data_IF_183770977994
#
_entry.id   IF_183770977994
#
_cell.length_a   1.000
_cell.length_b   1.000
_cell.length_c   1.000
_cell.angle_alpha   90.00
_cell.angle_beta   90.00
_cell.angle_gamma   90.00
#
_symmetry.space_group_name_H-M   'P 1'
#
loop_
_entity.id
_entity.type
_entity.pdbx_description
1 polymer ?
#
# COMPACT_ATOMS: atom_id res chain seq x y z
N UNK A 1 -24.40 -32.26 0.60
CA UNK A 1 -25.21 -33.06 2.22
C UNK A 1 -24.81 -34.55 1.99
N UNK A 2 -23.09 -34.43 2.47
CA UNK A 2 -22.60 -35.56 2.20
C UNK A 2 -22.64 -36.63 3.64
N UNK A 3 -23.67 -37.69 3.31
CA UNK A 3 -23.78 -38.78 4.32
C UNK A 3 -22.75 -39.64 4.86
N UNK A 4 -22.52 -39.32 6.26
CA UNK A 4 -21.34 -40.18 6.67
C UNK A 4 -21.59 -41.50 6.73
N UNK A 5 -20.46 -42.27 6.40
CA UNK A 5 -20.49 -43.82 5.93
C UNK A 5 -21.05 -44.15 7.72
N UNK A 6 -21.79 -45.28 6.98
CA UNK A 6 -22.35 -46.24 8.42
C UNK A 6 -21.28 -46.55 8.98
N UNK A 7 -21.04 -46.56 10.32
CA UNK A 7 -19.86 -47.47 11.02
C UNK A 7 -20.09 -49.24 10.70
N UNK A 8 -19.21 -49.97 11.22
CA UNK A 8 -19.11 -51.12 10.81
C UNK A 8 -20.21 -51.99 11.95
N UNK A 9 -20.13 -51.34 13.35
CA UNK A 9 -20.79 -51.95 14.03
C UNK A 9 -22.14 -51.72 13.90
N UNK A 10 -22.79 -50.36 12.99
CA UNK A 10 -24.04 -50.24 13.22
C UNK A 10 -24.25 -51.12 11.47
N UNK A 11 -23.25 -51.76 10.85
CA UNK A 11 -23.71 -52.86 9.72
C UNK A 11 -24.26 -54.37 10.46
N UNK A 12 -23.34 -54.67 11.44
CA UNK A 12 -23.51 -55.99 11.69
C UNK A 12 -24.76 -56.21 12.49
N UNK A 13 -25.31 -55.11 12.82
CA UNK A 13 -26.71 -55.26 13.80
C UNK A 13 -27.64 -55.12 12.37
N UNK A 14 -27.67 -55.12 10.94
CA UNK A 14 -28.85 -54.77 9.75
C UNK A 14 -28.60 -56.32 9.69
N UNK A 15 -30.37 -56.30 9.00
CA UNK A 15 -30.50 -57.33 8.23
C UNK A 15 -29.09 -57.55 6.82
N UNK A 16 -29.04 -58.84 6.79
CA UNK A 16 -28.58 -59.37 5.59
C UNK A 16 -28.79 -58.56 4.44
N UNK A 17 -30.16 -58.71 4.21
CA UNK A 17 -31.04 -58.00 2.69
C UNK A 17 -30.86 -56.46 2.41
N UNK A 18 -30.76 -56.26 3.87
CA UNK A 18 -30.65 -54.33 3.88
C UNK A 18 -28.95 -54.12 3.76
N UNK A 19 -28.47 -54.71 4.43
CA UNK A 19 -26.57 -54.80 4.17
C UNK A 19 -26.56 -54.94 2.47
N UNK A 20 -26.86 -55.99 1.53
CA UNK A 20 -26.83 -56.25 0.35
C UNK A 20 -27.54 -55.23 -0.61
N UNK A 21 -28.46 -54.60 -0.15
CA UNK A 21 -28.50 -53.69 -0.98
C UNK A 21 -27.95 -51.74 -0.90
N UNK A 22 -27.39 -51.47 0.19
CA UNK A 22 -26.54 -50.84 0.49
C UNK A 22 -25.55 -50.71 -0.04
N UNK A 23 -24.84 -52.13 -0.43
CA UNK A 23 -23.52 -52.34 -0.83
C UNK A 23 -24.12 -52.03 -2.60
N UNK A 24 -24.93 -52.78 -3.16
CA UNK A 24 -25.50 -52.31 -4.69
C UNK A 24 -25.62 -50.77 -4.73
N UNK A 25 -26.08 -50.04 -4.38
CA UNK A 25 -26.61 -48.41 -3.76
C UNK A 25 -25.15 -48.32 -4.21
N UNK A 26 -24.16 -47.86 -3.43
CA UNK A 26 -22.93 -48.07 -3.17
C UNK A 26 -22.10 -48.30 -4.79
N UNK A 27 -22.01 -49.05 -4.92
CA UNK A 27 -21.31 -49.49 -6.40
C UNK A 27 -21.95 -48.43 -7.34
N UNK A 28 -23.08 -48.67 -7.57
CA UNK A 28 -24.28 -47.79 -8.59
C UNK A 28 -23.72 -46.44 -8.09
N UNK A 29 -23.68 -45.82 -7.29
CA UNK A 29 -23.01 -44.43 -6.90
C UNK A 29 -21.55 -44.16 -7.27
N UNK A 30 -20.85 -44.92 -6.93
CA UNK A 30 -19.49 -45.15 -6.97
C UNK A 30 -19.40 -44.94 -9.05
N UNK A 31 -19.94 -46.34 -9.64
CA UNK A 31 -20.03 -46.36 -10.79
C UNK A 31 -20.42 -44.96 -11.47
N UNK A 32 -21.33 -44.03 -10.93
CA UNK A 32 -21.82 -43.14 -11.65
C UNK A 32 -21.26 -41.69 -11.40
N UNK A 33 -20.36 -41.78 -10.16
CA UNK A 33 -19.34 -40.90 -10.05
C UNK A 33 -18.15 -40.84 -10.98
N UNK A 34 -17.42 -42.41 -11.27
CA UNK A 34 -16.37 -41.96 -12.21
C UNK A 34 -17.24 -41.86 -13.29
N UNK A 35 -18.33 -41.99 -14.37
CA UNK A 35 -18.78 -41.64 -15.20
C UNK A 35 -19.03 -40.67 -15.31
N UNK A 36 -19.38 -39.74 -14.39
CA UNK A 36 -19.28 -38.37 -14.42
C UNK A 36 -18.39 -37.61 -14.08
N UNK A 37 -17.55 -38.67 -13.66
CA UNK A 37 -16.13 -37.14 -13.50
C UNK A 37 -15.20 -36.55 -14.26
N UNK A 38 -15.09 -36.54 -15.43
CA UNK A 38 -14.65 -36.21 -16.73
C UNK A 38 -15.43 -35.12 -16.93
N UNK A 39 -16.51 -35.02 -16.42
CA UNK A 39 -17.29 -34.12 -17.27
C UNK A 39 -17.29 -32.88 -16.66
N UNK A 40 -17.69 -33.24 -14.64
CA UNK A 40 -17.57 -32.32 -13.61
C UNK A 40 -15.83 -31.93 -13.33
N UNK A 41 -15.05 -32.73 -13.78
CA UNK A 41 -13.88 -32.51 -12.95
C UNK A 41 -12.49 -32.38 -13.73
N UNK A 42 -13.23 -33.15 -15.35
CA UNK A 42 -12.12 -33.14 -16.08
C UNK A 42 -10.91 -31.87 -16.42
N UNK A 43 -11.68 -30.65 -16.09
CA UNK A 43 -10.72 -29.52 -16.32
C UNK A 43 -9.25 -29.67 -15.32
N UNK A 44 -9.73 -30.29 -14.01
CA UNK A 44 -8.40 -30.39 -12.99
C UNK A 44 -7.17 -31.65 -14.05
N UNK A 45 -7.70 -31.96 -14.84
CA UNK A 45 -6.67 -32.70 -15.73
C UNK A 45 -5.70 -31.56 -16.85
N UNK A 46 -6.56 -30.81 -17.09
CA UNK A 46 -6.02 -30.13 -18.19
C UNK A 46 -4.89 -29.36 -17.91
N UNK A 47 -4.09 -28.64 -18.18
CA UNK A 47 -2.91 -27.52 -18.04
C UNK A 47 -3.41 -26.75 -18.16
N UNK A 48 -2.98 -25.93 -17.22
CA UNK A 48 -3.19 -24.18 -17.36
C UNK A 48 -2.97 -23.74 -18.76
N UNK A 49 -2.01 -24.13 -19.31
CA UNK A 49 -2.02 -23.77 -20.70
C UNK A 49 -2.53 -23.52 -22.13
N UNK A 50 -3.04 -24.95 -21.86
CA UNK A 50 -3.84 -25.25 -22.61
C UNK A 50 -5.97 -24.86 -22.71
N UNK A 51 -5.59 -23.99 -21.35
CA UNK A 51 -7.08 -23.62 -20.96
C UNK A 51 -7.00 -21.77 -21.25
N UNK A 52 -5.70 -21.64 -21.31
CA UNK A 52 -5.14 -20.08 -21.93
C UNK A 52 -5.42 -20.13 -23.49
N UNK A 53 -4.57 -21.48 -24.24
CA UNK A 53 -4.80 -20.89 -25.50
C UNK A 53 -5.81 -21.71 -26.06
N UNK A 54 -7.07 -22.52 -25.32
CA UNK A 54 -8.32 -22.96 -26.02
C UNK A 54 -9.41 -21.60 -26.33
N UNK A 55 -9.05 -20.65 -24.84
CA UNK A 55 -9.76 -19.47 -24.80
C UNK A 55 -9.32 -18.22 -25.74
N UNK A 56 -8.55 -18.29 -26.40
CA UNK A 56 -7.62 -17.50 -27.81
C UNK A 56 -8.60 -18.18 -29.08
N UNK A 57 -9.88 -17.70 -29.13
CA UNK A 57 -10.89 -17.01 -30.09
C UNK A 57 -10.61 -16.05 -30.38
N UNK A 58 -10.36 -15.87 -31.45
CA UNK A 58 -9.46 -13.68 -32.22
C UNK A 58 -10.97 -13.23 -31.63
N UNK A 59 -10.51 -12.22 -30.16
CA UNK A 59 -11.48 -11.42 -29.86
C UNK A 59 -11.82 -10.35 -31.04
N UNK A 60 -13.04 -10.25 -31.48
CA UNK A 60 -13.64 -9.49 -32.42
C UNK A 60 -13.04 -8.02 -31.64
N UNK A 61 -12.51 -7.24 -32.38
CA UNK A 61 -11.66 -5.62 -31.40
C UNK A 61 -13.21 -5.34 -30.55
N UNK A 62 -13.57 -5.83 -29.50
CA UNK A 62 -14.41 -4.66 -28.67
C UNK A 62 -14.58 -3.32 -29.05
N UNK A 63 -15.85 -3.19 -29.53
CA UNK A 63 -16.16 -1.58 -29.41
C UNK A 63 -15.76 -1.16 -28.34
N UNK A 64 -14.42 0.17 -28.81
CA UNK A 64 -14.57 0.81 -27.29
C UNK A 64 -14.92 1.90 -27.24
N UNK A 65 -15.54 1.65 -25.87
CA UNK A 65 -17.20 2.38 -25.00
C UNK A 65 -16.34 3.66 -25.02
N UNK A 66 -16.91 4.86 -26.09
CA UNK A 66 -17.05 6.27 -25.75
C UNK A 66 -17.09 6.49 -24.66
N UNK A 67 -16.04 7.12 -23.68
CA UNK A 67 -16.37 7.83 -22.30
C UNK A 67 -17.06 9.19 -22.81
N UNK A 68 -18.25 8.74 -21.52
CA UNK A 68 -18.74 10.14 -21.40
C UNK A 68 -18.17 11.18 -21.16
N UNK A 69 -18.71 12.31 -21.06
CA UNK A 69 -17.74 13.32 -21.40
C UNK A 69 -17.57 14.36 -20.03
N UNK A 70 -18.14 13.50 -18.78
CA UNK A 70 -18.10 14.14 -17.45
C UNK A 70 -16.85 13.26 -17.19
N UNK A 71 -16.58 11.79 -17.66
CA UNK A 71 -15.44 11.38 -17.21
C UNK A 71 -13.98 11.53 -17.83
N UNK A 72 -14.31 12.71 -18.77
CA UNK A 72 -12.51 13.63 -19.56
C UNK A 72 -12.11 13.90 -17.80
N UNK A 73 -10.98 14.15 -17.63
CA UNK A 73 -10.23 15.03 -16.72
C UNK A 73 -9.97 16.20 -18.02
N UNK A 74 -10.20 17.24 -17.76
CA UNK A 74 -10.38 18.23 -18.28
C UNK A 74 -8.90 18.68 -17.80
N UNK A 75 -7.96 19.01 -19.02
CA UNK A 75 -6.89 19.99 -18.86
C UNK A 75 -6.56 20.89 -18.34
N UNK A 76 -5.61 20.93 -17.05
CA UNK A 76 -5.17 21.82 -16.46
C UNK A 76 -4.69 23.22 -17.20
N UNK A 77 -5.36 24.28 -16.72
CA UNK A 77 -4.63 25.37 -17.33
C UNK A 77 -3.46 25.95 -17.35
N UNK A 78 -2.93 26.29 -18.28
CA UNK A 78 -1.23 25.98 -18.43
C UNK A 78 -0.69 26.83 -17.48
N UNK A 79 0.05 26.52 -16.40
CA UNK A 79 0.44 27.09 -15.24
C UNK A 79 1.43 28.16 -16.28
N UNK A 80 2.02 27.69 -16.90
CA UNK A 80 3.46 28.18 -17.59
C UNK A 80 3.18 30.11 -18.40
N UNK A 81 1.77 29.89 -18.84
CA UNK A 81 1.43 31.25 -19.39
C UNK A 81 0.91 31.97 -17.19
N UNK A 82 0.92 32.21 -16.40
CA UNK A 82 0.94 32.45 -15.54
C UNK A 82 1.73 33.10 -14.56
N UNK A 83 2.41 31.76 -14.51
CA UNK A 83 3.63 31.91 -13.25
C UNK A 83 4.97 31.86 -14.32
N UNK A 84 5.18 32.90 -14.03
CA UNK A 84 6.70 33.42 -14.99
C UNK A 84 7.82 33.15 -13.62
N UNK A 85 8.65 32.18 -13.68
CA UNK A 85 9.53 32.26 -12.51
C UNK A 85 10.91 32.66 -13.07
N UNK A 86 10.82 34.08 -12.42
CA UNK A 86 12.02 35.31 -12.73
C UNK A 86 13.32 34.46 -11.52
N UNK A 87 14.42 34.86 -12.64
CA UNK A 87 15.73 34.26 -11.96
C UNK A 87 15.74 35.98 -10.28
N UNK A 88 16.15 34.95 -9.28
CA UNK A 88 16.48 35.99 -7.69
C UNK A 88 17.20 37.46 -7.96
N UNK A 89 16.84 38.15 -7.08
CA UNK A 89 17.47 39.92 -8.07
C UNK A 89 18.46 40.01 -6.98
N UNK A 90 19.77 40.39 -7.36
CA UNK A 90 21.24 40.68 -6.83
C UNK A 90 21.30 41.20 -5.39
N UNK A 91 22.07 40.24 -5.07
CA UNK A 91 22.08 40.28 -3.57
C UNK A 91 22.67 42.33 -3.55
N UNK A 92 21.79 42.93 -2.33
CA UNK A 92 22.10 43.95 -1.75
C UNK A 92 23.51 44.39 -1.65
N UNK A 93 24.08 45.73 -2.07
CA UNK A 93 25.26 46.04 -1.89
C UNK A 93 25.21 46.92 -0.47
N UNK A 94 24.33 47.36 0.01
CA UNK A 94 24.18 48.14 1.68
C UNK A 94 24.14 47.16 2.94
N UNK A 95 24.62 47.37 3.78
CA UNK A 95 25.00 46.62 4.90
C UNK A 95 23.32 46.50 5.38
N UNK A 96 22.66 48.07 5.47
CA UNK A 96 21.41 47.64 5.90
C UNK A 96 20.70 46.78 4.91
N UNK A 97 20.51 46.84 3.76
CA UNK A 97 20.22 46.00 2.63
C UNK A 97 20.22 44.65 2.83
N UNK A 98 21.01 44.03 3.78
CA UNK A 98 21.94 42.79 4.08
C UNK A 98 20.96 42.24 5.54
N UNK A 99 20.97 43.12 6.30
CA UNK A 99 20.14 42.35 7.47
C UNK A 99 18.69 42.02 6.47
N UNK A 100 18.69 40.56 7.17
CA UNK A 100 16.71 39.80 6.79
C UNK A 100 17.39 39.12 5.24
N UNK A 101 18.46 39.88 4.18
CA UNK A 101 18.57 38.60 3.12
C UNK A 101 19.48 37.15 3.92
N UNK A 102 19.30 36.58 3.24
CA UNK A 102 20.05 35.19 2.67
C UNK A 102 21.86 35.48 3.50
N UNK A 103 22.14 35.99 4.57
CA UNK A 103 23.86 36.02 4.88
C UNK A 103 24.69 35.16 4.97
N UNK A 104 24.71 34.34 3.75
CA UNK A 104 25.49 33.17 3.37
C UNK A 104 27.33 33.71 3.81
N UNK A 105 27.34 34.87 3.30
CA UNK A 105 28.70 35.59 3.10
C UNK A 105 29.89 35.48 3.91
N UNK A 106 31.13 34.52 4.13
CA UNK A 106 31.96 34.29 5.19
C UNK A 106 32.63 35.73 5.61
N UNK A 107 33.21 36.42 4.83
CA UNK A 107 33.42 38.00 5.74
C UNK A 107 32.37 38.59 6.57
N UNK A 108 31.40 38.34 6.33
CA UNK A 108 30.27 39.18 6.97
C UNK A 108 29.73 38.51 8.37
N UNK A 109 29.58 37.81 8.60
CA UNK A 109 29.56 36.78 9.91
C UNK A 109 30.32 36.80 10.93
N UNK A 110 31.90 37.74 10.83
CA UNK A 110 32.80 37.83 11.66
C UNK A 110 32.74 39.11 12.43
N UNK A 111 31.09 39.36 12.76
CA UNK A 111 31.06 40.78 13.58
C UNK A 111 31.47 39.99 15.06
N UNK A 112 31.14 38.57 15.56
CA UNK A 112 31.49 38.40 17.04
C UNK A 112 32.81 38.05 17.39
N UNK A 113 33.80 38.70 16.72
CA UNK A 113 35.16 38.27 17.12
C UNK A 113 35.75 38.97 18.30
N UNK A 114 34.57 39.53 18.84
CA UNK A 114 34.82 40.90 20.43
C UNK A 114 33.75 40.04 21.60
N UNK A 115 32.88 39.45 21.06
CA UNK A 115 32.23 38.78 22.28
C UNK A 115 33.00 37.88 23.11
N UNK A 116 33.80 37.86 23.68
CA UNK A 116 34.03 36.76 24.87
C UNK A 116 33.12 36.65 25.58
N UNK A 117 32.54 35.11 25.56
CA UNK A 117 31.43 35.03 26.31
C UNK A 117 31.11 34.60 27.67
N UNK A 118 31.50 35.88 28.31
CA UNK A 118 31.49 35.89 29.78
C UNK A 118 30.20 35.24 30.32
N UNK A 119 30.28 34.34 31.46
CA UNK A 119 29.03 33.31 31.49
C UNK A 119 29.05 34.38 32.60
N UNK A 120 27.42 34.88 32.54
CA UNK A 120 26.64 35.77 33.08
C UNK A 120 26.47 34.76 34.00
N UNK A 121 26.72 33.69 34.63
CA UNK A 121 25.82 32.95 35.46
C UNK A 121 27.07 33.39 36.83
N UNK A 122 25.78 33.72 38.21
CA UNK A 122 26.23 34.46 39.12
C UNK A 122 26.45 35.78 38.95
N UNK A 123 26.49 37.23 38.28
CA UNK A 123 26.92 37.99 37.80
C UNK A 123 25.91 38.85 38.48
N UNK A 124 24.98 38.23 38.46
CA UNK A 124 23.39 39.30 38.72
C UNK A 124 23.08 39.09 40.25
N UNK A 125 23.43 37.93 40.94
CA UNK A 125 23.43 37.39 42.06
C UNK A 125 24.15 38.46 42.73
N UNK A 126 25.73 38.58 42.25
CA UNK A 126 26.73 39.92 42.91
C UNK A 126 26.23 41.10 43.19
N UNK A 127 25.19 41.87 42.07
CA UNK A 127 24.49 42.91 42.45
C UNK A 127 23.55 42.80 43.22
N UNK A 128 23.07 41.99 43.42
CA UNK A 128 22.03 42.01 44.65
C UNK A 128 22.21 41.68 45.73
N UNK A 129 23.84 41.07 46.11
CA UNK A 129 23.85 40.72 47.44
C UNK A 129 23.45 39.42 47.94
N UNK A 130 23.19 38.67 46.45
CA UNK A 130 22.29 37.34 47.46
C UNK A 130 23.33 36.68 47.97
N UNK A 131 22.80 36.00 49.31
CA UNK A 131 23.03 35.01 49.96
C UNK A 131 23.97 33.44 49.30
N UNK A 132 25.11 33.22 49.51
CA UNK A 132 25.97 32.36 48.24
C UNK A 132 25.30 31.03 48.69
N UNK A 133 24.54 30.38 49.73
CA UNK A 133 23.56 29.42 49.60
C UNK A 133 22.32 29.14 48.56
N UNK A 134 22.25 30.23 47.87
CA UNK A 134 20.90 31.01 47.00
C UNK A 134 21.44 30.83 45.41
N UNK A 135 22.66 30.45 45.68
CA UNK A 135 23.78 30.90 44.22
C UNK A 135 23.99 29.41 43.75
N UNK A 136 23.31 28.40 43.71
CA UNK A 136 23.54 26.86 43.23
C UNK A 136 23.53 26.80 41.60
#
# INVERSE_FOLDING_TARGET
MAQKPLSTTAAERMNLVAQDEIWKYRLRAESEARQNWPAKWGYLTTSMKELLEGEEEPQTPKPKPELPSHFYVRPVSPMDKHIKILPSPPVPKTTQGFIGWRSGKPALYCLEKYSEVCSCKGAYARELCWPEQGVH
#
